data_IF_207196716212
#
_entry.id   IF_207196716212
#
_cell.length_a   1.000
_cell.length_b   1.000
_cell.length_c   1.000
_cell.angle_alpha   90.00
_cell.angle_beta   90.00
_cell.angle_gamma   90.00
#
_symmetry.space_group_name_H-M   'P 1'
#
loop_
_entity.id
_entity.type
_entity.pdbx_description
1 polymer ?
#
# COMPACT_ATOMS: atom_id res chain seq x y z
N UNK A 1 49.22 32.48 13.91
CA UNK A 1 47.36 32.84 13.21
C UNK A 1 48.14 31.20 12.36
N UNK A 2 48.62 30.35 11.87
CA UNK A 2 48.12 29.15 10.68
C UNK A 2 47.79 27.70 12.00
N UNK A 3 48.75 27.82 12.82
CA UNK A 3 48.23 26.99 14.18
C UNK A 3 47.01 26.99 14.81
N UNK A 4 46.20 28.01 15.15
CA UNK A 4 45.07 28.12 15.63
C UNK A 4 44.19 28.29 14.92
N UNK A 5 44.05 28.49 13.15
CA UNK A 5 43.04 27.69 12.36
C UNK A 5 42.86 26.52 11.90
N UNK A 6 44.12 25.83 12.15
CA UNK A 6 43.92 24.02 12.30
C UNK A 6 43.36 23.45 13.54
N UNK A 7 43.21 24.25 14.63
CA UNK A 7 42.53 23.45 16.03
C UNK A 7 40.93 23.95 15.54
N UNK A 8 40.54 24.97 15.39
CA UNK A 8 39.45 25.58 14.78
C UNK A 8 38.60 24.81 14.30
N UNK A 9 39.35 24.27 12.81
CA UNK A 9 38.77 23.25 11.69
C UNK A 9 38.75 21.80 12.44
N UNK A 10 39.98 21.34 13.64
CA UNK A 10 39.53 20.18 14.27
C UNK A 10 38.53 20.17 15.03
N UNK A 11 38.34 20.99 15.61
CA UNK A 11 37.19 21.02 16.69
C UNK A 11 35.81 20.96 15.63
N UNK A 12 35.68 21.92 14.51
CA UNK A 12 34.56 21.75 13.70
C UNK A 12 34.25 20.44 13.04
N UNK A 13 35.31 19.66 12.89
CA UNK A 13 35.01 18.43 12.64
C UNK A 13 35.03 17.32 12.91
N UNK A 14 35.07 17.54 14.37
CA UNK A 14 35.03 16.68 15.90
C UNK A 14 33.32 16.55 15.82
N UNK A 15 33.33 17.82 15.90
CA UNK A 15 31.63 18.05 16.40
C UNK A 15 30.60 17.98 15.13
N UNK A 16 31.02 17.85 13.79
CA UNK A 16 30.23 16.66 12.99
C UNK A 16 30.15 15.45 12.91
N UNK A 17 30.77 14.82 13.55
CA UNK A 17 30.80 13.31 13.91
C UNK A 17 30.49 12.74 15.17
N UNK A 18 30.02 13.59 16.11
CA UNK A 18 28.69 13.39 17.46
C UNK A 18 27.55 13.87 17.06
N UNK A 19 26.88 14.35 15.60
CA UNK A 19 25.85 15.04 15.90
C UNK A 19 24.75 14.70 15.43
N UNK A 20 24.71 13.31 14.96
CA UNK A 20 23.11 13.45 14.68
C UNK A 20 21.67 12.75 15.65
N UNK A 21 22.85 12.11 16.49
CA UNK A 21 22.11 11.34 17.99
C UNK A 21 21.34 12.22 18.97
N UNK A 22 22.92 13.26 19.23
CA UNK A 22 22.63 14.13 20.03
C UNK A 22 22.42 15.09 19.90
N UNK A 23 22.04 15.80 18.53
CA UNK A 23 21.01 16.93 18.21
C UNK A 23 19.13 16.59 18.12
N UNK A 24 19.39 15.39 17.89
CA UNK A 24 17.66 14.83 17.58
C UNK A 24 16.97 14.43 18.78
N UNK A 25 17.88 14.50 20.24
CA UNK A 25 17.53 14.49 21.35
C UNK A 25 17.45 15.75 22.20
N UNK A 26 17.96 16.68 21.63
CA UNK A 26 17.93 18.32 21.94
C UNK A 26 16.74 18.52 21.49
N UNK A 27 16.04 18.42 20.57
CA UNK A 27 15.39 18.93 19.56
C UNK A 27 13.77 17.82 19.76
N UNK A 28 13.76 17.06 21.12
CA UNK A 28 12.75 16.09 21.03
C UNK A 28 12.30 15.11 19.29
N UNK A 29 13.04 15.56 18.54
CA UNK A 29 12.66 14.33 16.99
C UNK A 29 12.94 12.96 17.36
N UNK A 30 11.88 12.03 16.81
CA UNK A 30 11.96 10.59 17.28
C UNK A 30 13.04 9.95 16.02
N UNK A 31 13.52 8.82 16.28
CA UNK A 31 14.35 8.54 15.63
C UNK A 31 13.51 8.04 13.90
N UNK A 32 13.95 7.79 13.29
CA UNK A 32 13.08 7.33 12.36
C UNK A 32 12.91 5.71 12.22
N UNK A 33 11.57 5.24 11.64
CA UNK A 33 10.73 3.68 11.75
C UNK A 33 11.71 2.72 11.37
N UNK A 34 12.24 1.61 11.14
CA UNK A 34 13.20 0.83 10.51
C UNK A 34 11.92 -0.57 9.93
N UNK A 35 12.37 -1.44 9.51
CA UNK A 35 12.11 -2.37 8.67
C UNK A 35 11.41 -2.12 7.47
N UNK A 36 10.90 -3.20 6.72
CA UNK A 36 10.18 -2.91 5.40
C UNK A 36 8.90 -2.66 5.42
N UNK A 37 8.02 -1.77 4.70
CA UNK A 37 7.02 -1.61 4.01
C UNK A 37 6.33 -3.32 4.37
N UNK A 38 4.77 -3.17 4.60
CA UNK A 38 4.35 -4.66 4.96
C UNK A 38 5.16 -5.77 5.53
N UNK A 39 5.93 -5.41 6.76
CA UNK A 39 6.55 -6.19 7.56
C UNK A 39 6.19 -6.09 8.96
N UNK A 40 5.90 -6.90 9.72
CA UNK A 40 5.09 -6.75 11.10
C UNK A 40 6.70 -7.39 12.07
N UNK A 41 7.23 -6.95 12.83
CA UNK A 41 7.78 -7.28 14.01
C UNK A 41 7.33 -8.28 14.92
N UNK A 42 6.81 -9.56 15.18
CA UNK A 42 6.00 -10.12 16.23
C UNK A 42 6.96 -10.38 17.37
N UNK A 43 6.26 -9.90 18.05
CA UNK A 43 7.15 -9.97 20.26
C UNK A 43 6.67 -11.19 21.09
N UNK A 44 7.15 -12.34 20.37
CA UNK A 44 6.14 -13.12 21.36
C UNK A 44 7.05 -14.43 21.62
N UNK A 45 6.93 -14.63 22.69
CA UNK A 45 7.95 -15.73 23.23
C UNK A 45 7.46 -17.13 22.62
N UNK A 46 8.58 -18.64 22.79
CA UNK A 46 8.46 -19.85 22.27
C UNK A 46 7.47 -20.61 22.33
N UNK A 47 6.36 -20.40 23.63
CA UNK A 47 5.65 -21.06 24.03
C UNK A 47 4.18 -20.60 23.48
N UNK A 48 3.84 -19.26 23.40
CA UNK A 48 3.04 -18.97 22.70
C UNK A 48 2.75 -19.06 21.18
N UNK A 49 4.31 -18.81 20.55
CA UNK A 49 4.43 -19.20 18.92
C UNK A 49 3.76 -20.55 18.48
N UNK A 50 4.59 -21.37 19.16
CA UNK A 50 4.20 -22.60 19.09
C UNK A 50 2.93 -22.89 18.99
N UNK A 51 2.46 -22.59 19.60
CA UNK A 51 1.24 -22.76 20.09
C UNK A 51 -0.13 -22.76 18.96
N UNK A 52 -1.29 -23.00 19.19
CA UNK A 52 -2.06 -22.43 18.12
C UNK A 52 -2.40 -21.12 18.02
N UNK A 53 -2.19 -20.18 19.23
CA UNK A 53 -1.99 -19.07 18.61
C UNK A 53 -1.09 -18.15 17.61
N UNK A 54 -0.12 -18.94 17.95
CA UNK A 54 0.98 -18.45 17.07
C UNK A 54 1.08 -19.01 15.34
N UNK A 55 -0.12 -20.02 14.91
CA UNK A 55 -1.28 -20.05 13.51
C UNK A 55 -1.85 -19.72 13.60
N UNK A 56 -2.58 -19.32 14.20
CA UNK A 56 -4.14 -18.23 13.97
C UNK A 56 -3.39 -16.60 13.48
N UNK A 57 -2.18 -16.25 14.70
CA UNK A 57 -1.28 -14.80 13.95
C UNK A 57 -1.07 -15.13 12.88
N UNK A 58 0.01 -16.14 12.43
CA UNK A 58 0.72 -16.50 11.07
C UNK A 58 -0.80 -16.29 9.93
N UNK A 59 -1.65 -17.11 10.15
CA UNK A 59 -2.97 -17.62 9.07
C UNK A 59 -4.00 -16.13 8.63
N UNK A 60 -3.79 -14.70 10.21
CA UNK A 60 -4.54 -13.88 10.01
C UNK A 60 -3.53 -12.68 8.84
N UNK A 61 -2.08 -12.95 9.77
CA UNK A 61 -1.15 -11.60 9.23
C UNK A 61 -0.49 -12.32 7.69
N UNK A 62 -0.40 -13.11 7.57
CA UNK A 62 -0.03 -13.96 6.09
C UNK A 62 -1.34 -13.77 5.26
N UNK A 63 -2.34 -13.61 5.70
CA UNK A 63 -3.37 -13.41 4.33
C UNK A 63 -2.65 -13.25 2.94
N UNK A 64 -3.19 -13.91 1.94
CA UNK A 64 -2.78 -13.74 0.75
C UNK A 64 -3.57 -12.53 0.31
N UNK A 65 -2.71 -11.77 -0.48
CA UNK A 65 -2.91 -10.52 -0.95
C UNK A 65 -3.93 -11.12 -2.66
N UNK A 66 -5.28 -10.16 -2.53
CA UNK A 66 -6.08 -10.68 -3.79
C UNK A 66 -5.66 -10.34 -4.83
N UNK A 67 -5.36 -11.09 -5.87
CA UNK A 67 -5.12 -11.09 -7.44
C UNK A 67 -4.19 -10.63 -7.81
N UNK A 68 -3.25 -11.01 -7.35
CA UNK A 68 -1.37 -11.24 -7.55
C UNK A 68 -1.18 -12.36 -8.45
N UNK A 69 -0.10 -12.62 -9.70
CA UNK A 69 0.39 -13.36 -9.58
C UNK A 69 1.07 -14.78 -9.45
N UNK A 70 1.46 -14.42 -8.08
CA UNK A 70 1.93 -15.13 -6.69
C UNK A 70 1.49 -15.07 -5.44
N UNK A 71 1.37 -15.76 -4.69
CA UNK A 71 0.69 -15.71 -3.68
C UNK A 71 2.01 -14.99 -2.73
N UNK A 72 1.51 -13.48 -2.23
CA UNK A 72 1.91 -12.87 -1.11
C UNK A 72 1.67 -12.89 -0.24
N UNK A 73 1.59 -12.75 1.00
CA UNK A 73 1.35 -12.42 2.56
C UNK A 73 1.05 -10.58 2.58
N UNK A 74 -0.24 -10.37 3.07
CA UNK A 74 -0.18 -9.12 3.40
C UNK A 74 0.58 -8.81 4.56
N UNK A 75 1.24 -8.93 4.79
CA UNK A 75 2.50 -9.06 5.93
C UNK A 75 3.63 -10.12 6.32
N UNK A 76 4.82 -9.64 5.57
CA UNK A 76 6.22 -10.80 6.07
C UNK A 76 5.82 -10.57 7.97
N UNK A 77 5.99 -12.05 8.61
CA UNK A 77 6.54 -11.93 9.88
C UNK A 77 7.54 -12.27 10.15
N UNK A 78 7.87 -11.08 10.89
CA UNK A 78 9.46 -11.50 11.68
C UNK A 78 9.20 -11.57 13.51
N UNK A 79 9.30 -12.86 13.47
CA UNK A 79 9.33 -12.86 15.09
C UNK A 79 10.67 -13.07 15.68
N UNK A 80 10.49 -12.00 16.94
CA UNK A 80 11.06 -12.33 17.88
C UNK A 80 11.07 -12.43 19.28
N UNK A 81 12.07 -12.65 20.52
CA UNK A 81 11.59 -12.77 21.72
C UNK A 81 11.40 -11.76 22.54
N UNK A 82 10.72 -11.64 23.76
CA UNK A 82 10.81 -10.62 24.34
C UNK A 82 11.68 -9.82 24.71
N UNK A 83 13.08 -11.04 25.41
CA UNK A 83 14.38 -11.10 25.72
C UNK A 83 15.08 -9.89 24.81
N UNK A 84 15.12 -10.35 23.48
CA UNK A 84 15.78 -9.94 22.64
C UNK A 84 15.08 -8.57 22.14
N UNK A 85 13.97 -8.57 21.92
CA UNK A 85 13.11 -6.88 21.79
C UNK A 85 13.97 -6.41 22.43
N UNK A 86 14.16 -6.08 23.79
CA UNK A 86 14.44 -5.01 24.63
C UNK A 86 15.74 -4.19 24.06
N UNK A 87 16.99 -4.85 23.43
CA UNK A 87 18.22 -4.74 22.57
C UNK A 87 18.29 -4.42 21.41
N UNK A 88 17.17 -5.13 20.91
CA UNK A 88 17.60 -4.77 19.31
C UNK A 88 16.77 -3.79 18.11
N UNK A 89 15.45 -4.28 18.35
CA UNK A 89 14.78 -3.97 17.72
C UNK A 89 13.17 -2.57 18.05
N UNK A 90 13.50 -1.80 19.43
CA UNK A 90 12.65 -0.83 19.21
C UNK A 90 11.95 0.05 18.00
N UNK A 91 12.77 0.44 17.82
CA UNK A 91 12.28 1.44 16.45
C UNK A 91 11.99 0.61 15.31
N UNK A 92 11.66 -0.51 15.08
CA UNK A 92 10.39 -1.06 14.22
C UNK A 92 9.26 -0.53 13.76
N UNK A 93 9.02 -0.70 12.62
CA UNK A 93 7.78 0.34 11.72
C UNK A 93 6.20 -0.11 12.59
N UNK A 94 6.33 -1.87 12.26
CA UNK A 94 5.13 -2.08 13.09
C UNK A 94 5.51 -3.05 13.55
N UNK A 95 4.93 -2.99 15.33
CA UNK A 95 5.13 -4.37 16.01
C UNK A 95 4.23 -4.50 16.58
N UNK A 96 3.86 -5.95 16.69
CA UNK A 96 3.16 -6.60 17.48
C UNK A 96 3.47 -7.57 19.18
N UNK A 97 3.31 -6.64 20.31
CA UNK A 97 3.75 -7.66 21.48
C UNK A 97 2.27 -8.61 21.33
N UNK A 98 2.78 -9.08 22.10
CA UNK A 98 2.49 -10.57 22.05
C UNK A 98 2.00 -10.54 24.11
N UNK A 99 1.30 -10.81 24.60
CA UNK A 99 1.11 -10.50 26.22
C UNK A 99 0.25 -11.60 26.65
N UNK A 100 0.50 -13.02 27.11
CA UNK A 100 -0.82 -13.96 27.51
C UNK A 100 0.12 -14.33 28.76
N UNK A 101 -1.56 -13.61 30.04
CA UNK A 101 -1.06 -13.80 31.15
C UNK A 101 -2.09 -13.81 31.96
N UNK A 102 -2.13 -14.66 33.11
CA UNK A 102 -3.41 -14.78 34.14
C UNK A 102 -4.26 -13.41 34.95
N UNK A 103 -3.17 -12.61 34.61
CA UNK A 103 -3.18 -11.21 35.29
C UNK A 103 -4.10 -10.56 34.21
N UNK A 104 -4.00 -10.73 33.18
CA UNK A 104 -4.62 -9.72 32.12
C UNK A 104 -6.70 -10.42 32.30
N UNK A 105 -7.54 -8.77 32.38
CA UNK A 105 -8.69 -9.46 32.70
C UNK A 105 -9.67 -9.77 31.39
N UNK A 106 -9.53 -9.22 30.34
CA UNK A 106 -9.71 -9.42 29.12
C UNK A 106 -9.11 -9.54 27.92
N UNK A 107 -9.48 -9.96 26.95
CA UNK A 107 -8.50 -10.10 25.65
C UNK A 107 -8.76 -9.01 24.99
N UNK A 108 -7.86 -7.97 24.42
CA UNK A 108 -7.74 -7.34 23.89
C UNK A 108 -7.06 -6.84 23.13
N UNK A 109 -6.39 -5.75 21.95
CA UNK A 109 -6.02 -5.33 20.90
C UNK A 109 -5.61 -3.61 21.32
N UNK A 110 -4.29 -3.35 21.67
CA UNK A 110 -4.10 -1.56 21.85
C UNK A 110 -3.21 -0.95 21.14
N UNK A 111 -3.71 -0.13 20.54
CA UNK A 111 -2.26 0.55 19.39
C UNK A 111 -1.81 1.90 20.23
N UNK A 112 -0.53 2.14 19.97
CA UNK A 112 0.05 2.92 20.19
C UNK A 112 1.03 3.75 19.10
N UNK A 113 1.03 4.70 18.92
CA UNK A 113 1.76 5.49 17.71
C UNK A 113 3.15 6.00 17.97
N UNK A 114 3.84 6.30 17.54
CA UNK A 114 5.45 6.88 17.73
C UNK A 114 5.75 6.85 19.08
N UNK A 115 5.83 5.29 19.10
CA UNK A 115 6.26 5.51 20.66
C UNK A 115 7.85 5.57 20.92
N UNK A 116 8.80 5.12 20.04
CA UNK A 116 10.34 4.99 20.03
C UNK A 116 10.99 5.79 19.11
N UNK A 117 10.41 5.09 17.77
CA UNK A 117 10.72 6.27 16.44
C UNK A 117 8.73 6.45 15.82
N UNK A 118 9.51 7.06 14.54
CA UNK A 118 8.10 7.73 13.73
C UNK A 118 8.31 7.73 12.25
N UNK A 119 7.52 7.01 11.48
CA UNK A 119 6.08 7.03 12.18
C UNK A 119 5.91 5.44 12.60
N UNK A 120 5.49 5.24 13.34
CA UNK A 120 5.90 3.69 14.49
C UNK A 120 4.22 3.24 14.52
N UNK A 121 4.11 2.00 14.16
CA UNK A 121 2.53 1.99 15.57
C UNK A 121 3.52 0.49 16.13
N UNK A 122 2.75 0.44 17.36
CA UNK A 122 3.00 -0.78 18.58
C UNK A 122 1.38 -1.31 19.06
N UNK A 123 1.18 -2.19 18.45
CA UNK A 123 -0.01 -3.03 18.75
C UNK A 123 0.75 -3.97 20.14
N UNK A 124 -0.55 -3.81 21.42
CA UNK A 124 -0.20 -5.12 22.02
C UNK A 124 -1.40 -6.06 22.27
N UNK A 125 -1.28 -7.18 21.72
CA UNK A 125 -2.06 -8.02 22.00
C UNK A 125 -2.39 -8.63 23.36
N UNK A 126 -3.30 -8.42 23.88
CA UNK A 126 -3.01 -9.41 25.49
C UNK A 126 -4.32 -10.11 25.66
N UNK A 127 -4.11 -11.31 26.65
CA UNK A 127 -5.51 -12.09 26.77
C UNK A 127 -5.20 -12.65 28.03
N UNK A 128 -6.13 -13.54 29.11
CA UNK A 128 -5.68 -14.37 29.88
C UNK A 128 -5.85 -15.46 29.70
N UNK A 129 -5.75 -15.96 28.41
CA UNK A 129 -5.07 -17.42 28.00
C UNK A 129 -5.12 -17.90 26.60
N UNK A 130 -4.48 -18.64 25.99
CA UNK A 130 -3.88 -18.59 24.52
C UNK A 130 -5.28 -19.23 24.31
N UNK A 131 -6.20 -19.88 24.91
CA UNK A 131 -7.85 -19.70 24.11
C UNK A 131 -8.28 -18.85 24.01
N UNK A 132 -8.75 -17.67 25.09
CA UNK A 132 -8.87 -16.51 24.82
C UNK A 132 -8.60 -15.92 23.72
N UNK A 133 -7.61 -15.76 23.75
CA UNK A 133 -6.81 -15.27 22.59
C UNK A 133 -7.27 -15.80 21.25
N UNK A 134 -6.76 -17.16 21.11
CA UNK A 134 -7.22 -17.55 19.94
C UNK A 134 -8.63 -17.40 18.92
N UNK A 135 -9.35 -17.19 20.13
CA UNK A 135 -11.10 -17.23 20.16
C UNK A 135 -11.01 -15.83 19.37
N UNK A 136 -10.54 -14.65 20.40
CA UNK A 136 -10.43 -13.41 20.11
C UNK A 136 -10.28 -13.18 18.42
N UNK A 137 -9.16 -13.38 17.82
CA UNK A 137 -8.67 -13.35 16.64
C UNK A 137 -9.66 -14.12 15.27
N UNK A 138 -9.86 -15.32 15.81
CA UNK A 138 -11.06 -15.60 14.77
C UNK A 138 -12.39 -14.71 14.61
N UNK A 139 -12.78 -14.11 15.77
CA UNK A 139 -13.46 -12.85 15.38
C UNK A 139 -13.14 -11.51 15.24
N UNK A 140 -11.86 -11.16 15.33
CA UNK A 140 -11.40 -9.64 15.43
C UNK A 140 -10.19 -9.68 14.20
N UNK A 141 -9.62 -10.78 13.99
CA UNK A 141 -8.48 -11.02 13.00
C UNK A 141 -8.17 -9.96 11.95
N UNK A 142 -9.66 -9.78 11.40
CA UNK A 142 -9.71 -8.85 10.21
C UNK A 142 -9.58 -7.49 10.43
N UNK A 143 -9.89 -7.07 11.74
CA UNK A 143 -9.87 -5.90 12.35
C UNK A 143 -8.00 -5.80 13.07
N UNK A 144 -7.60 -6.32 13.53
CA UNK A 144 -6.39 -6.61 13.57
C UNK A 144 -5.21 -5.92 12.57
N UNK A 145 -5.76 -6.92 10.94
CA UNK A 145 -4.87 -6.81 10.07
C UNK A 145 -5.04 -5.18 9.43
N UNK A 146 -6.43 -4.73 9.21
CA UNK A 146 -6.72 -3.77 9.17
C UNK A 146 -6.22 -2.21 9.61
N UNK A 147 -6.08 -2.56 10.69
CA UNK A 147 -5.13 -1.37 11.57
C UNK A 147 -3.44 -0.95 11.21
N UNK A 148 -2.86 -3.14 10.70
CA UNK A 148 -1.74 -2.60 9.95
C UNK A 148 -1.84 -1.85 9.18
N UNK A 149 -2.59 -2.19 7.58
CA UNK A 149 -2.98 -1.68 6.81
C UNK A 149 -3.39 -0.36 6.63
N UNK A 150 -3.66 0.40 7.70
CA UNK A 150 -4.45 1.81 8.09
C UNK A 150 -3.03 3.18 8.30
N UNK A 151 -1.95 1.76 9.26
CA UNK A 151 -0.83 2.60 9.45
C UNK A 151 0.30 2.69 8.09
N UNK A 152 0.50 1.56 7.31
CA UNK A 152 1.28 1.70 6.18
C UNK A 152 0.46 2.39 5.31
N UNK A 153 -0.95 2.28 4.83
CA UNK A 153 -1.41 3.83 4.23
C UNK A 153 -1.36 5.18 4.21
N UNK A 154 -1.68 5.08 5.46
CA UNK A 154 -0.94 6.75 6.28
C UNK A 154 0.42 7.41 6.06
N UNK A 155 1.54 6.32 6.14
CA UNK A 155 2.80 6.53 5.84
C UNK A 155 3.13 6.80 4.56
N UNK A 156 1.94 5.91 3.18
CA UNK A 156 2.32 6.25 2.18
C UNK A 156 1.82 7.57 1.50
N UNK A 157 0.69 8.15 2.46
CA UNK A 157 -0.02 9.06 2.03
C UNK A 157 0.71 10.67 2.30
N UNK A 158 1.33 10.37 3.77
CA UNK A 158 1.95 11.50 4.27
C UNK A 158 3.60 11.59 3.57
N UNK A 159 3.99 10.59 3.26
CA UNK A 159 5.30 10.85 2.38
C UNK A 159 4.83 11.40 1.34
N UNK A 160 3.97 11.29 0.65
CA UNK A 160 3.05 11.88 -0.79
C UNK A 160 2.81 12.92 -0.41
N UNK A 161 2.44 13.45 0.52
CA UNK A 161 2.14 14.84 1.19
C UNK A 161 3.48 15.61 1.56
N UNK A 162 4.50 15.16 1.81
CA UNK A 162 5.49 16.03 2.03
C UNK A 162 6.67 16.00 0.75
N UNK A 163 6.98 14.72 0.06
CA UNK A 163 7.88 14.56 -1.15
C UNK A 163 6.80 14.32 -2.04
N UNK A 164 5.94 15.03 -2.90
CA UNK A 164 5.18 14.91 -3.57
C UNK A 164 5.22 15.19 -4.99
N UNK A 165 4.82 14.46 -5.88
CA UNK A 165 5.18 14.79 -7.51
C UNK A 165 3.79 16.39 -8.37
N UNK A 166 3.97 17.51 -7.23
CA UNK A 166 3.49 18.30 -7.75
C UNK A 166 2.67 18.61 -8.97
N UNK A 167 3.92 18.60 -9.75
CA UNK A 167 3.31 18.89 -11.22
C UNK A 167 2.40 18.27 -11.72
N UNK A 168 2.65 16.82 -11.33
CA UNK A 168 1.70 15.97 -11.40
C UNK A 168 0.32 16.01 -10.89
N UNK A 169 0.26 16.15 -9.77
CA UNK A 169 -0.99 16.79 -8.85
C UNK A 169 -1.75 17.92 -9.20
N UNK A 170 -0.88 19.04 -9.91
CA UNK A 170 -1.60 19.94 -10.60
C UNK A 170 -2.54 19.85 -11.60
N UNK A 171 -1.73 18.80 -12.84
CA UNK A 171 -2.44 18.56 -14.31
C UNK A 171 -3.53 17.21 -13.78
N UNK A 172 -3.42 16.60 -12.79
CA UNK A 172 -4.77 16.33 -12.50
C UNK A 172 -5.58 16.79 -11.95
N UNK A 173 -5.06 17.92 -11.22
CA UNK A 173 -6.11 18.89 -10.29
C UNK A 173 -7.22 19.67 -11.58
N UNK A 174 -6.15 19.87 -12.38
CA UNK A 174 -6.72 20.97 -13.78
C UNK A 174 -7.61 19.58 -14.73
N UNK A 175 -7.10 18.71 -14.81
CA UNK A 175 -8.02 17.54 -15.75
C UNK A 175 -9.56 17.05 -15.20
N UNK A 176 -8.93 16.51 -13.43
CA UNK A 176 -10.45 16.02 -13.10
C UNK A 176 -10.99 16.73 -11.85
N UNK A 177 -10.77 17.45 -11.60
CA UNK A 177 -11.44 18.57 -10.54
C UNK A 177 -10.83 17.58 -9.56
N UNK A 178 -9.86 16.86 -8.67
CA UNK A 178 -9.84 16.26 -7.19
C UNK A 178 -8.34 16.28 -7.29
N UNK A 179 -8.15 16.35 -6.08
CA UNK A 179 -7.02 16.75 -4.94
C UNK A 179 -6.37 15.76 -4.72
N UNK A 180 -5.18 15.17 -5.00
CA UNK A 180 -4.53 13.78 -5.01
C UNK A 180 -3.00 13.49 -4.68
N UNK A 181 -2.79 12.85 -3.41
CA UNK A 181 -0.97 13.14 -3.20
C UNK A 181 -0.42 11.90 -4.01
N UNK A 182 0.51 12.34 -4.67
CA UNK A 182 1.41 11.46 -5.44
C UNK A 182 2.77 11.68 -5.03
N UNK A 183 3.28 10.32 -4.94
CA UNK A 183 5.00 10.20 -4.07
C UNK A 183 5.74 10.75 -5.19
N UNK A 184 7.16 11.36 -5.01
CA UNK A 184 8.17 11.87 -5.97
C UNK A 184 8.53 10.16 -6.96
N UNK A 185 9.09 10.72 -7.93
CA UNK A 185 9.57 9.02 -8.77
C UNK A 185 8.46 8.86 -9.96
N UNK A 186 7.11 9.12 -10.12
CA UNK A 186 6.45 9.32 -10.78
C UNK A 186 6.30 10.03 -12.20
N UNK A 187 6.75 9.90 -13.30
CA UNK A 187 6.64 10.43 -14.32
C UNK A 187 5.39 10.84 -15.65
N UNK A 188 5.12 12.06 -15.78
CA UNK A 188 4.31 12.17 -16.35
C UNK A 188 4.15 11.68 -17.73
N UNK A 189 3.43 11.09 -18.59
CA UNK A 189 3.63 9.69 -19.93
C UNK A 189 3.02 10.37 -20.94
N UNK A 190 1.33 10.73 -20.76
CA UNK A 190 0.41 11.18 -22.09
C UNK A 190 -0.66 11.99 -20.78
N UNK A 191 -1.21 13.01 -21.55
CA UNK A 191 -1.86 13.43 -21.41
C UNK A 191 -3.40 13.68 -22.52
N UNK A 192 -4.39 13.71 -22.49
CA UNK A 192 -5.68 14.03 -23.70
C UNK A 192 -6.89 14.28 -22.62
N UNK A 193 -7.30 14.46 -23.39
CA UNK A 193 -9.16 15.07 -22.64
C UNK A 193 -9.74 13.59 -21.75
N UNK A 194 -10.54 13.52 -20.72
CA UNK A 194 -11.16 12.34 -19.69
C UNK A 194 -9.44 11.63 -19.66
N UNK A 195 -8.10 12.22 -19.76
CA UNK A 195 -7.11 11.05 -19.43
C UNK A 195 -5.95 11.54 -19.38
N UNK A 196 -5.28 10.67 -17.89
CA UNK A 196 -3.84 10.90 -17.71
C UNK A 196 -3.01 9.67 -17.19
N UNK A 197 -2.12 9.58 -17.70
CA UNK A 197 -1.03 8.43 -17.24
C UNK A 197 0.45 8.66 -16.66
N UNK A 198 0.44 8.20 -15.65
CA UNK A 198 1.92 8.30 -15.21
C UNK A 198 2.49 7.35 -14.55
N UNK A 199 3.76 6.83 -14.74
CA UNK A 199 4.46 5.61 -13.96
C UNK A 199 5.52 6.33 -13.11
N UNK A 200 6.38 4.93 -12.75
CA UNK A 200 7.30 5.21 -12.30
C UNK A 200 8.59 3.62 -12.54
N UNK A 201 9.40 3.98 -13.46
CA UNK A 201 10.16 2.84 -13.55
C UNK A 201 11.76 2.23 -12.75
N UNK A 202 11.62 1.47 -12.53
CA UNK A 202 12.72 0.41 -11.66
C UNK A 202 13.64 -0.45 -13.20
N UNK A 203 14.61 -0.82 -12.77
CA UNK A 203 15.51 -1.48 -13.87
C UNK A 203 14.68 -2.88 -13.96
N UNK A 204 14.05 -3.30 -13.04
CA UNK A 204 13.21 -5.01 -13.37
C UNK A 204 12.17 -4.69 -13.00
N UNK A 205 11.42 -3.32 -12.70
CA UNK A 205 9.87 -3.28 -12.27
C UNK A 205 9.71 -2.07 -12.63
N UNK A 206 7.94 -1.97 -13.45
CA UNK A 206 7.09 -0.49 -13.97
C UNK A 206 6.13 -0.93 -12.46
N UNK A 207 5.44 0.28 -12.33
CA UNK A 207 4.66 0.57 -11.45
C UNK A 207 3.62 1.82 -12.26
N UNK A 208 2.24 2.01 -12.44
CA UNK A 208 1.93 2.88 -12.81
C UNK A 208 0.43 3.28 -12.81
N UNK A 209 -0.38 4.38 -12.93
CA UNK A 209 -1.48 4.55 -12.87
C UNK A 209 -1.95 5.31 -13.44
N UNK A 210 -3.22 5.20 -14.27
CA UNK A 210 -4.42 5.96 -15.47
C UNK A 210 -5.63 6.79 -14.76
N UNK A 211 -5.57 7.94 -14.94
CA UNK A 211 -6.65 8.19 -14.46
C UNK A 211 -7.49 8.72 -15.94
N UNK A 212 -9.21 8.44 -15.52
CA UNK A 212 -10.13 8.58 -16.97
C UNK A 212 -11.30 8.81 -16.48
N UNK A 213 -12.18 9.66 -17.00
CA UNK A 213 -13.23 9.75 -16.72
C UNK A 213 -14.51 9.47 -17.92
N UNK A 214 -15.45 9.11 -18.06
CA UNK A 214 -16.16 8.63 -18.90
C UNK A 214 -18.06 9.10 -18.77
N UNK A 215 -18.45 9.10 -19.42
CA UNK A 215 -20.78 9.51 -18.89
C UNK A 215 -21.24 8.35 -17.76
N UNK A 216 -21.59 8.70 -17.09
CA UNK A 216 -22.45 7.45 -16.51
C UNK A 216 -23.93 7.49 -17.19
N UNK A 217 -24.22 6.46 -17.17
CA UNK A 217 -25.23 6.59 -18.30
C UNK A 217 -26.18 5.31 -17.37
N UNK A 218 -26.23 5.43 -15.96
CA UNK A 218 -27.23 4.70 -15.40
C UNK A 218 -26.50 3.30 -14.37
N UNK A 219 -27.22 2.22 -14.17
CA UNK A 219 -26.96 0.67 -13.52
C UNK A 219 -25.74 0.06 -14.47
N UNK A 220 -25.99 0.15 -16.02
CA UNK A 220 -25.91 -0.64 -16.51
C UNK A 220 -24.34 -0.35 -16.89
N UNK A 221 -23.84 1.17 -16.64
CA UNK A 221 -22.46 1.57 -17.00
C UNK A 221 -21.48 1.06 -15.67
N UNK A 222 -21.73 0.63 -14.71
CA UNK A 222 -21.18 0.19 -13.45
C UNK A 222 -20.77 -1.75 -13.29
N UNK A 223 -21.48 -2.26 -14.37
CA UNK A 223 -21.51 -3.61 -14.41
C UNK A 223 -19.59 -4.01 -14.65
N UNK A 224 -19.43 -5.24 -14.13
CA UNK A 224 -17.58 -5.44 -14.38
C UNK A 224 -17.80 -5.48 -15.78
N UNK A 225 -18.53 -5.45 -16.85
CA UNK A 225 -18.24 -5.86 -18.28
C UNK A 225 -18.06 -4.54 -18.59
N UNK A 226 -18.80 -3.72 -17.85
CA UNK A 226 -19.50 -2.28 -18.76
C UNK A 226 -17.77 -1.50 -18.39
N UNK A 227 -17.28 -1.56 -17.03
CA UNK A 227 -15.71 -1.01 -16.03
C UNK A 227 -14.67 -1.67 -17.37
N UNK A 228 -14.93 -3.43 -17.65
CA UNK A 228 -13.90 -3.58 -18.13
C UNK A 228 -13.48 -3.04 -19.59
N UNK A 229 -14.78 -2.99 -20.26
CA UNK A 229 -14.75 -2.65 -21.71
C UNK A 229 -14.30 -0.58 -21.63
N UNK A 230 -14.40 -0.53 -20.43
CA UNK A 230 -14.35 1.21 -20.39
C UNK A 230 -13.04 1.31 -20.25
N UNK A 231 -12.02 0.20 -19.40
CA UNK A 231 -10.49 0.28 -19.09
C UNK A 231 -9.93 -0.21 -20.08
N UNK A 232 -10.37 -0.77 -21.13
CA UNK A 232 -10.05 -1.50 -22.34
C UNK A 232 -9.66 -0.30 -23.07
N UNK A 233 -10.65 0.55 -23.58
CA UNK A 233 -10.61 1.66 -24.33
C UNK A 233 -9.64 2.68 -24.18
N UNK A 234 -9.78 2.78 -22.76
CA UNK A 234 -8.61 3.74 -21.71
C UNK A 234 -7.40 3.32 -21.96
N UNK A 235 -7.00 2.07 -21.71
CA UNK A 235 -5.58 1.39 -21.25
C UNK A 235 -5.15 1.27 -22.90
N UNK A 236 -5.71 1.21 -23.94
CA UNK A 236 -4.98 1.05 -25.56
C UNK A 236 -4.17 2.41 -25.45
N UNK A 237 -4.10 3.75 -24.84
CA UNK A 237 -3.75 4.53 -25.13
C UNK A 237 -2.33 4.52 -24.27
N UNK A 238 -2.27 3.23 -23.90
CA UNK A 238 -0.72 3.01 -23.16
C UNK A 238 0.37 2.18 -23.77
N UNK A 239 1.07 2.25 -24.62
CA UNK A 239 1.50 1.78 -25.72
C UNK A 239 2.52 0.41 -24.89
N UNK A 240 2.49 -0.41 -25.64
CA UNK A 240 3.30 -1.66 -25.19
C UNK A 240 4.70 -1.62 -25.58
N UNK A 241 5.83 -2.16 -25.58
CA UNK A 241 6.71 -2.30 -26.00
C UNK A 241 7.32 -2.96 -27.47
N UNK A 242 6.46 -3.53 -27.84
CA UNK A 242 6.14 -3.23 -29.51
C UNK A 242 5.25 -2.20 -30.45
N UNK A 243 5.56 -2.13 -31.89
CA UNK A 243 5.01 -0.93 -32.40
C UNK A 243 3.30 -1.61 -32.66
N UNK A 244 2.45 -1.22 -32.40
CA UNK A 244 0.75 -1.33 -32.24
C UNK A 244 0.40 -2.08 -31.11
N UNK A 245 1.57 -2.36 -29.89
CA UNK A 245 0.97 -3.00 -29.09
C UNK A 245 0.80 -2.24 -28.01
N UNK A 246 -0.32 -2.58 -26.96
CA UNK A 246 -0.65 -1.68 -25.89
C UNK A 246 -1.40 -2.49 -24.92
N UNK A 247 -1.66 -1.86 -23.78
CA UNK A 247 -2.33 -2.45 -22.71
C UNK A 247 -4.05 -2.85 -22.60
N UNK A 248 -4.12 -4.09 -22.53
CA UNK A 248 -5.68 -4.45 -22.03
C UNK A 248 -5.62 -5.49 -20.69
N UNK A 249 -7.41 -5.76 -20.38
CA UNK A 249 -7.51 -6.61 -19.76
C UNK A 249 -7.51 -8.16 -20.09
N UNK A 250 -6.44 -9.41 -19.14
CA UNK A 250 -6.64 -10.11 -19.97
C UNK A 250 -7.84 -11.16 -19.90
N UNK A 251 -8.46 -11.65 -20.46
CA UNK A 251 -9.83 -12.38 -20.68
C UNK A 251 -9.52 -13.90 -20.30
N UNK A 252 -8.80 -14.55 -20.30
CA UNK A 252 -8.67 -15.94 -20.17
C UNK A 252 -7.38 -16.28 -19.26
N UNK A 253 -7.35 -17.15 -18.91
CA UNK A 253 -6.05 -17.50 -18.09
C UNK A 253 -5.97 -19.06 -18.06
N UNK A 254 -4.77 -19.97 -17.59
CA UNK A 254 -4.34 -21.20 -18.20
C UNK A 254 -5.59 -21.88 -16.84
N UNK A 255 -6.06 -23.04 -17.12
CA UNK A 255 -7.01 -23.54 -16.53
C UNK A 255 -6.21 -24.46 -15.84
N UNK A 256 -5.88 -25.09 -14.45
CA UNK A 256 -5.40 -25.40 -13.46
C UNK A 256 -5.45 -27.40 -13.43
N UNK A 257 -6.87 -27.47 -14.06
CA UNK A 257 -7.12 -29.26 -14.04
C UNK A 257 -6.90 -29.51 -15.45
N UNK A 258 -6.38 -28.73 -16.72
CA UNK A 258 -5.81 -29.16 -17.98
C UNK A 258 -5.21 -28.35 -18.93
N UNK A 259 -4.24 -28.64 -19.98
CA UNK A 259 -3.66 -27.76 -20.78
C UNK A 259 -4.46 -26.73 -21.43
N UNK A 260 -5.80 -26.32 -20.93
CA UNK A 260 -6.50 -25.85 -21.80
C UNK A 260 -6.82 -23.93 -20.90
N UNK A 261 -7.79 -23.17 -21.48
CA UNK A 261 -7.99 -21.99 -20.72
C UNK A 261 -9.11 -21.94 -20.27
N UNK A 262 -9.46 -21.12 -19.35
CA UNK A 262 -10.57 -20.43 -18.77
C UNK A 262 -11.06 -19.28 -18.28
N UNK A 263 -12.02 -18.92 -19.09
CA UNK A 263 -12.44 -17.37 -19.16
C UNK A 263 -12.56 -16.57 -18.00
N UNK A 264 -11.85 -15.44 -17.85
CA UNK A 264 -11.21 -14.52 -17.00
C UNK A 264 -11.89 -13.13 -16.75
N UNK A 265 -12.49 -13.18 -15.45
CA UNK A 265 -13.40 -11.39 -15.43
C UNK A 265 -12.68 -10.74 -13.63
N UNK A 266 -12.13 -9.84 -14.26
CA UNK A 266 -11.83 -8.96 -12.85
C UNK A 266 -12.96 -9.49 -11.76
N UNK A 267 -12.12 -9.11 -10.81
CA UNK A 267 -13.24 -9.09 -9.41
C UNK A 267 -13.99 -8.23 -9.18
N UNK A 268 -15.04 -8.03 -8.51
CA UNK A 268 -15.60 -6.28 -8.11
C UNK A 268 -16.05 -6.57 -6.69
N UNK A 269 -15.64 -5.51 -6.51
CA UNK A 269 -16.46 -5.35 -4.59
C UNK A 269 -16.92 -3.65 -4.85
N UNK A 270 -17.77 -3.15 -3.77
CA UNK A 270 -17.91 -1.99 -3.47
C UNK A 270 -17.36 -1.43 -2.04
N UNK A 271 -16.45 -0.53 -2.18
CA UNK A 271 -15.67 -0.29 -0.72
C UNK A 271 -16.07 1.51 -0.46
N UNK A 272 -16.14 1.91 0.80
CA UNK A 272 -15.85 3.03 0.99
C UNK A 272 -14.73 3.23 1.65
N UNK A 273 -14.49 5.00 0.77
CA UNK A 273 -13.21 5.23 0.90
C UNK A 273 -13.30 6.68 1.34
N UNK A 274 -13.02 7.47 2.24
CA UNK A 274 -13.52 8.71 2.45
C UNK A 274 -15.01 8.87 2.85
N UNK A 275 -15.33 8.26 2.84
CA UNK A 275 -17.38 8.35 2.89
C UNK A 275 -18.15 8.17 1.74
N UNK A 276 -17.31 8.12 0.41
CA UNK A 276 -17.87 7.42 -0.86
C UNK A 276 -17.85 6.46 -1.30
N UNK A 277 -18.76 5.79 -2.01
CA UNK A 277 -18.42 4.34 -2.62
C UNK A 277 -18.01 4.31 -3.96
N UNK A 278 -17.16 3.36 -3.50
CA UNK A 278 -16.16 3.05 -4.72
C UNK A 278 -16.66 1.64 -5.35
N UNK A 279 -16.16 1.80 -6.38
CA UNK A 279 -15.96 -0.18 -7.25
C UNK A 279 -14.85 -0.32 -7.61
N UNK A 280 -14.16 -1.42 -6.62
CA UNK A 280 -13.33 -1.79 -7.04
C UNK A 280 -13.50 -3.00 -8.02
N UNK A 281 -12.03 -3.11 -8.75
CA UNK A 281 -11.63 -4.28 -9.63
C UNK A 281 -10.39 -4.70 -9.40
N UNK A 282 -10.21 -5.88 -9.51
CA UNK A 282 -9.06 -6.28 -9.08
C UNK A 282 -8.53 -7.65 -10.16
N UNK A 283 -7.76 -7.41 -11.41
CA UNK A 283 -7.15 -8.49 -12.10
C UNK A 283 -6.21 -8.24 -12.65
N UNK A 284 -6.25 -9.13 -13.77
CA UNK A 284 -4.58 -8.86 -14.49
C UNK A 284 -4.90 -8.09 -15.66
N UNK A 285 -3.54 -7.68 -16.29
CA UNK A 285 -3.61 -7.00 -17.58
C UNK A 285 -2.45 -7.79 -18.72
N UNK A 286 -2.59 -7.30 -19.88
CA UNK A 286 -1.52 -7.88 -20.38
C UNK A 286 -1.25 -6.64 -21.78
N UNK A 287 -0.01 -7.09 -21.94
CA UNK A 287 0.17 -6.15 -24.12
C UNK A 287 -0.44 -7.11 -24.94
N UNK A 288 -1.22 -6.76 -25.63
CA UNK A 288 -1.50 -6.87 -26.89
C UNK A 288 -0.24 -7.23 -28.07
N UNK A 289 -0.50 -8.40 -28.30
CA UNK A 289 0.87 -8.63 -29.33
C UNK A 289 2.07 -8.91 -28.46
N UNK A 290 2.52 -9.06 -27.41
CA UNK A 290 3.21 -9.00 -26.45
C UNK A 290 3.29 -9.81 -24.85
N UNK A 291 4.46 -10.18 -24.10
CA UNK A 291 4.34 -11.40 -23.22
C UNK A 291 4.14 -10.38 -21.68
N UNK A 292 4.13 -8.89 -22.16
CA UNK A 292 4.14 -8.22 -20.61
C UNK A 292 2.89 -8.30 -20.51
N UNK A 293 3.13 -8.73 -18.60
CA UNK A 293 1.63 -8.47 -18.09
C UNK A 293 2.10 -8.28 -16.29
N UNK A 294 0.82 -8.61 -16.14
CA UNK A 294 0.81 -8.43 -14.17
C UNK A 294 -0.49 -7.64 -13.34
N UNK A 295 -0.77 -7.64 -12.11
CA UNK A 295 -1.80 -7.60 -11.87
C UNK A 295 -2.14 -5.85 -12.28
N UNK A 296 -3.49 -5.75 -12.01
CA UNK A 296 -4.00 -4.22 -11.80
C UNK A 296 -5.33 -4.39 -10.62
N UNK A 297 -5.27 -3.45 -9.92
CA UNK A 297 -6.82 -2.83 -9.34
C UNK A 297 -6.92 -1.11 -9.62
N UNK A 298 -8.19 -1.36 -10.43
CA UNK A 298 -9.18 -0.01 -10.68
C UNK A 298 -10.24 0.68 -9.45
N UNK A 299 -10.36 1.54 -9.33
CA UNK A 299 -10.91 2.23 -8.25
C UNK A 299 -12.04 3.22 -9.13
N UNK A 300 -13.40 2.72 -9.28
CA UNK A 300 -14.31 3.91 -10.10
C UNK A 300 -15.34 4.27 -8.87
N UNK A 301 -15.49 5.54 -8.74
CA UNK A 301 -16.91 6.58 -8.41
C UNK A 301 -17.48 7.24 -9.56
N UNK A 302 -18.77 7.37 -9.20
CA UNK A 302 -19.79 8.82 -9.82
C UNK A 302 -19.50 9.93 -9.20
N UNK A 303 -18.74 10.66 -9.81
CA UNK A 303 -18.96 12.33 -9.70
C UNK A 303 -20.15 12.58 -10.03
N UNK A 304 -20.78 12.93 -9.18
CA UNK A 304 -22.22 13.53 -9.27
C UNK A 304 -22.09 15.25 -9.84
N UNK A 305 -21.45 15.84 -9.86
CA UNK A 305 -21.29 17.26 -10.45
C UNK A 305 -20.85 17.12 -12.11
N UNK A 306 -20.30 16.60 -12.50
CA UNK A 306 -19.73 16.20 -14.18
C UNK A 306 -21.20 14.83 -14.66
N UNK A 307 -21.70 14.06 -13.32
CA UNK A 307 -22.54 13.22 -13.95
C UNK A 307 -21.53 12.14 -14.67
N UNK A 308 -20.11 12.48 -14.42
CA UNK A 308 -19.63 11.16 -15.08
C UNK A 308 -18.86 9.90 -13.96
N UNK A 309 -18.41 8.63 -14.45
CA UNK A 309 -17.60 8.05 -13.91
C UNK A 309 -15.97 7.88 -13.94
N UNK A 310 -15.63 8.61 -12.95
CA UNK A 310 -14.19 8.77 -12.14
C UNK A 310 -13.70 7.40 -12.28
N UNK A 311 -12.37 7.30 -12.99
CA UNK A 311 -11.44 5.64 -12.38
C UNK A 311 -10.03 6.14 -12.24
N UNK A 312 -9.77 5.61 -11.50
CA UNK A 312 -8.22 5.50 -10.75
C UNK A 312 -7.80 3.89 -11.21
N UNK A 313 -7.02 3.60 -12.27
CA UNK A 313 -6.34 2.57 -12.11
C UNK A 313 -4.95 2.08 -12.04
N UNK A 314 -4.63 1.37 -11.63
CA UNK A 314 -3.23 0.97 -10.49
C UNK A 314 -2.57 -0.36 -11.11
N UNK A 315 -1.66 -0.38 -11.95
CA UNK A 315 -0.83 -1.76 -12.46
C UNK A 315 0.56 -1.64 -12.25
N UNK A 316 0.80 -2.78 -12.30
CA UNK A 316 2.29 -3.18 -11.81
C UNK A 316 2.72 -4.33 -12.97
N UNK A 317 4.32 -4.13 -13.10
CA UNK A 317 4.58 -5.13 -14.17
C UNK A 317 6.32 -5.19 -13.06
N UNK A 318 6.26 -6.81 -13.09
CA UNK A 318 7.27 -7.04 -12.30
C UNK A 318 7.81 -8.73 -12.42
N UNK A 319 8.37 -9.00 -13.16
CA UNK A 319 8.06 -10.49 -14.36
C UNK A 319 9.00 -11.36 -12.85
N UNK A 320 10.17 -10.42 -11.84
CA UNK A 320 11.05 -11.48 -11.15
C UNK A 320 10.90 -11.15 -9.76
N UNK A 321 10.23 -9.80 -9.83
CA UNK A 321 9.99 -9.74 -7.78
C UNK A 321 8.45 -9.80 -7.39
N UNK A 322 8.42 -9.93 -6.13
CA UNK A 322 6.99 -9.43 -5.65
C UNK A 322 6.27 -8.54 -6.13
N UNK A 323 4.97 -8.17 -5.87
CA UNK A 323 4.28 -7.38 -6.49
C UNK A 323 3.65 -6.57 -5.84
N UNK A 324 3.29 -6.98 -4.30
CA UNK A 324 2.65 -6.64 -2.99
C UNK A 324 3.09 -5.15 -2.84
N UNK A 325 4.21 -4.98 -2.87
CA UNK A 325 5.04 -3.84 -2.23
C UNK A 325 5.34 -2.68 -3.12
N UNK A 326 5.18 -2.95 -4.94
CA UNK A 326 4.59 -2.30 -5.82
C UNK A 326 3.01 -1.56 -5.82
N UNK A 327 2.31 -2.83 -5.60
CA UNK A 327 0.77 -2.18 -5.85
C UNK A 327 -0.41 -1.62 -4.49
N UNK A 328 0.16 -2.31 -3.39
CA UNK A 328 -0.40 -1.43 -2.49
C UNK A 328 0.17 -0.28 -2.24
N UNK A 329 1.45 0.30 -2.09
CA UNK A 329 1.13 1.87 -2.36
C UNK A 329 0.72 2.79 -3.51
N UNK A 330 0.45 1.93 -4.56
CA UNK A 330 -0.38 2.69 -5.82
C UNK A 330 -1.98 2.69 -5.40
N UNK A 331 -2.75 1.16 -4.69
CA UNK A 331 -3.79 1.70 -4.15
C UNK A 331 -4.21 2.58 -3.05
N UNK A 332 -2.75 2.98 -2.36
CA UNK A 332 -3.27 4.43 -1.17
C UNK A 332 -3.29 5.33 -1.73
N UNK A 333 -3.22 5.73 -3.26
CA UNK A 333 -3.19 7.08 -3.84
C UNK A 333 -4.97 7.56 -3.86
N UNK A 334 -5.66 6.26 -3.99
CA UNK A 334 -7.21 6.76 -4.13
C UNK A 334 -8.01 7.41 -2.67
N UNK A 335 -7.09 6.69 -1.22
CA UNK A 335 -7.31 6.95 0.08
C UNK A 335 -7.33 8.30 -0.20
N UNK A 336 -6.24 8.82 -0.76
CA UNK A 336 -5.71 10.67 -1.05
C UNK A 336 -6.75 11.14 -1.11
N UNK A 337 -7.41 10.84 -2.15
CA UNK A 337 -8.27 11.59 -2.94
C UNK A 337 -9.25 12.34 -2.43
N UNK A 338 -9.76 13.91 -2.84
CA UNK A 338 -10.02 14.30 -2.18
C UNK A 338 -11.16 15.55 -3.18
N UNK A 339 -12.46 15.14 -3.26
CA UNK A 339 -13.14 16.36 -4.17
C UNK A 339 -13.44 17.00 -3.87
N UNK A 340 -13.37 18.30 -4.31
CA UNK A 340 -14.04 19.92 -4.27
C UNK A 340 -15.03 19.71 -2.99
N UNK A 341 -15.54 20.43 -2.26
CA UNK A 341 -16.95 20.67 -1.61
C UNK A 341 -17.75 21.20 -2.59
N UNK A 342 -18.93 20.54 -3.01
CA UNK A 342 -19.79 21.06 -3.46
C UNK A 342 -20.51 22.58 -2.56
N UNK A 343 -20.00 23.41 -3.52
CA UNK A 343 -20.72 25.20 -2.99
C UNK A 343 -22.42 24.94 -3.43
N UNK A 344 -22.90 24.48 -2.40
CA UNK A 344 -24.82 24.41 -2.59
C UNK A 344 -25.12 25.86 -1.56
#
# INVERSE_FOLDING_TARGET
MKRVAYILVSIVLLAAMVGCDSFRSLTGAKKTAQGSPYEVLVVCDGYEWESQLGTELKAVLETPVEMLNQVEPMFNVVRITARDFKHLLPSYRNILKVLCSPQVAETSIVAQYDVVASPQIVLTFQGPSIAAMVEYLKQNGSALLQVLEIAERNRTIEYAKKQGARALEKIIKEEFDIDMHISNGYLFRAESDDFVWASNEYPVASQGFFIYSHPFKGKASVTTESLVKARNEFAKRIPGPTDGSYMTTVKRIPNVEDDGYVDFMPQRKVVKINGRDWIELRGFWEVERDFMGGPFVSYTTLDEREGELLTIDCYVYSPKYGKRNFLRPLEHLVYGVSFPANDK
#
